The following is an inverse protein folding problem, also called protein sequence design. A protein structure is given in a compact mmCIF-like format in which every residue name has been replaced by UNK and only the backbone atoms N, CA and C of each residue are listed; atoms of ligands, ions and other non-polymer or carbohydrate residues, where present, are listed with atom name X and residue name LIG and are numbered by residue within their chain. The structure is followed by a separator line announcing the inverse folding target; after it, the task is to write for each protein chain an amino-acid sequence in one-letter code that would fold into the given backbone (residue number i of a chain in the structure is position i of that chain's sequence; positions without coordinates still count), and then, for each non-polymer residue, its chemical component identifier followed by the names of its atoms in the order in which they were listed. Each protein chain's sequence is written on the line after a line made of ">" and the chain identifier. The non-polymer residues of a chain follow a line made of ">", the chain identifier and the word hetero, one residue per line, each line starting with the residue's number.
data_IF_716672503756
#
_entry.id   IF_716672503756
#
_cell.length_a   1.000
_cell.length_b   1.000
_cell.length_c   1.000
_cell.angle_alpha   90.00
_cell.angle_beta   90.00
_cell.angle_gamma   90.00
#
_symmetry.space_group_name_H-M   'P 1'
#
loop_
_entity.id
_entity.type
_entity.pdbx_description
1 polymer ?
#
# COMPACT_ATOMS: atom_id res chain seq x y z
N UNK A 1 29.48 -29.38 -30.49
CA UNK A 1 28.39 -29.54 -29.29
C UNK A 1 28.26 -28.30 -28.32
N UNK A 2 27.79 -27.83 -28.20
CA UNK A 2 27.46 -26.41 -27.52
C UNK A 2 26.57 -26.86 -26.39
N UNK A 3 27.16 -27.09 -24.96
CA UNK A 3 26.15 -27.20 -23.89
C UNK A 3 25.66 -26.06 -23.08
N UNK A 4 24.99 -25.94 -23.65
CA UNK A 4 23.90 -24.60 -23.20
C UNK A 4 23.74 -24.75 -21.68
N UNK A 5 24.10 -24.12 -20.88
CA UNK A 5 23.97 -24.48 -19.40
C UNK A 5 22.71 -24.19 -18.78
N UNK A 6 21.45 -24.79 -18.72
CA UNK A 6 20.58 -23.90 -18.34
C UNK A 6 20.31 -23.55 -16.90
N UNK A 7 20.90 -22.41 -16.62
CA UNK A 7 20.50 -21.52 -15.95
C UNK A 7 19.21 -21.79 -15.08
N UNK A 8 19.09 -22.47 -13.98
CA UNK A 8 18.06 -22.64 -13.33
C UNK A 8 17.29 -20.98 -13.12
N UNK A 9 16.16 -20.64 -13.54
CA UNK A 9 15.49 -19.72 -13.40
C UNK A 9 15.52 -19.42 -12.05
N UNK A 10 15.81 -18.20 -11.34
CA UNK A 10 15.59 -18.02 -10.07
C UNK A 10 14.22 -17.84 -9.63
N UNK A 11 13.85 -18.41 -8.56
CA UNK A 11 12.43 -18.53 -7.55
C UNK A 11 12.37 -17.52 -6.80
N UNK A 12 11.63 -16.23 -6.48
CA UNK A 12 11.47 -15.07 -5.27
C UNK A 12 10.03 -15.50 -4.97
N UNK A 13 9.90 -15.69 -3.50
CA UNK A 13 8.73 -16.08 -2.56
C UNK A 13 8.37 -14.67 -2.17
N UNK A 14 7.00 -14.80 -2.06
CA UNK A 14 6.67 -13.41 -1.45
C UNK A 14 7.42 -13.13 -0.04
N UNK A 15 7.75 -12.05 0.46
CA UNK A 15 8.26 -11.21 1.12
C UNK A 15 7.77 -11.72 2.35
N UNK A 16 6.63 -11.19 2.64
CA UNK A 16 5.52 -11.17 3.72
C UNK A 16 5.61 -13.21 4.22
N UNK A 17 5.36 -13.77 3.55
CA UNK A 17 4.97 -15.50 3.67
C UNK A 17 6.60 -15.98 4.14
N UNK A 18 7.78 -15.15 3.62
CA UNK A 18 9.06 -15.68 3.95
C UNK A 18 9.20 -14.95 5.57
N UNK A 19 8.88 -13.93 5.70
CA UNK A 19 8.59 -13.10 6.72
C UNK A 19 7.44 -13.45 8.08
N UNK A 20 6.84 -14.44 7.96
CA UNK A 20 5.74 -15.17 8.51
C UNK A 20 6.34 -16.15 9.09
N UNK A 21 6.87 -17.16 8.04
CA UNK A 21 7.31 -18.42 8.01
C UNK A 21 8.51 -18.20 9.53
N UNK A 22 9.67 -17.43 9.60
CA UNK A 22 10.71 -17.12 10.43
C UNK A 22 10.22 -16.71 11.90
N UNK A 23 8.93 -15.96 11.85
CA UNK A 23 8.39 -15.37 13.18
C UNK A 23 7.24 -16.52 13.59
N UNK A 24 7.28 -17.68 12.69
CA UNK A 24 6.34 -18.59 13.40
C UNK A 24 4.57 -18.42 13.25
N UNK A 25 4.61 -17.51 12.45
CA UNK A 25 2.91 -16.94 12.49
C UNK A 25 2.46 -17.83 11.14
N UNK A 26 0.90 -17.63 11.52
CA UNK A 26 0.43 -17.99 10.32
C UNK A 26 0.33 -18.09 8.74
N UNK A 27 0.60 -18.66 7.81
CA UNK A 27 0.50 -18.21 6.28
C UNK A 27 -0.49 -17.60 5.44
N UNK A 28 -0.73 -16.23 4.95
CA UNK A 28 -1.69 -15.35 4.86
C UNK A 28 -1.55 -15.32 3.21
N UNK A 29 -0.61 -15.76 2.72
CA UNK A 29 -0.20 -15.46 1.43
C UNK A 29 0.00 -16.75 0.54
N UNK A 30 -0.67 -16.86 -0.46
CA UNK A 30 -0.76 -18.46 -0.95
C UNK A 30 -0.39 -17.99 -2.30
N UNK A 31 0.05 -16.91 -3.16
CA UNK A 31 0.79 -16.33 -4.37
C UNK A 31 1.99 -17.42 -4.35
N UNK A 32 2.45 -17.56 -6.00
CA UNK A 32 3.12 -18.31 -6.47
C UNK A 32 4.71 -17.68 -6.35
N UNK A 33 5.53 -18.11 -6.08
CA UNK A 33 7.06 -17.47 -6.89
C UNK A 33 7.38 -16.68 -8.07
N UNK A 34 7.71 -15.45 -8.19
CA UNK A 34 8.20 -14.41 -9.33
C UNK A 34 9.87 -14.58 -9.45
N UNK A 35 9.95 -14.12 -10.37
CA UNK A 35 11.55 -14.51 -10.94
C UNK A 35 12.44 -12.68 -10.89
N UNK A 36 11.34 -11.41 -10.38
CA UNK A 36 11.73 -10.60 -10.17
C UNK A 36 11.45 -9.67 -9.20
N UNK A 37 12.31 -8.64 -8.63
CA UNK A 37 12.15 -8.02 -7.25
C UNK A 37 10.88 -6.81 -7.39
N UNK A 38 10.58 -6.40 -8.79
CA UNK A 38 9.43 -5.70 -9.20
C UNK A 38 8.21 -6.29 -8.97
N UNK A 39 8.16 -7.63 -9.37
CA UNK A 39 7.13 -8.12 -9.56
C UNK A 39 6.90 -8.80 -7.67
N UNK A 40 7.54 -9.06 -7.03
CA UNK A 40 7.46 -9.17 -5.79
C UNK A 40 7.03 -7.82 -5.09
N UNK A 41 7.53 -6.48 -5.40
CA UNK A 41 6.88 -5.33 -4.84
C UNK A 41 5.52 -5.02 -5.62
N UNK A 42 5.20 -5.34 -6.45
CA UNK A 42 3.71 -4.72 -7.34
C UNK A 42 2.89 -6.08 -6.30
N UNK A 43 3.55 -7.42 -5.98
CA UNK A 43 2.57 -8.47 -5.13
C UNK A 43 2.48 -7.50 -4.12
N UNK A 44 3.43 -7.45 -3.34
CA UNK A 44 2.91 -6.84 -1.78
C UNK A 44 1.73 -5.64 -1.67
N UNK A 45 2.01 -4.64 -2.56
CA UNK A 45 0.73 -3.72 -2.48
C UNK A 45 -0.13 -3.40 -3.60
N UNK A 46 -0.23 -4.26 -4.10
CA UNK A 46 -1.82 -4.75 -4.70
C UNK A 46 -3.06 -5.59 -4.25
N UNK A 47 -3.79 -5.10 -3.51
CA UNK A 47 -5.01 -6.12 -3.02
C UNK A 47 -5.00 -7.63 -3.51
N UNK A 48 -5.36 -8.06 -2.12
CA UNK A 48 -5.24 -9.38 -2.04
C UNK A 48 -6.29 -10.17 -3.10
N UNK A 49 -6.50 -11.45 -3.63
CA UNK A 49 -7.89 -11.82 -4.06
C UNK A 49 -8.72 -11.85 -2.52
N UNK A 50 -9.94 -11.73 -3.20
CA UNK A 50 -11.46 -11.82 -2.62
C UNK A 50 -11.06 -10.45 -1.60
N UNK A 51 -10.89 -9.61 -2.13
CA UNK A 51 -11.01 -7.99 -1.84
C UNK A 51 -10.24 -7.72 -0.69
N UNK A 52 -8.73 -8.41 -0.08
CA UNK A 52 -8.04 -8.24 0.77
C UNK A 52 -7.37 -7.63 0.62
N UNK A 53 -7.07 -6.88 1.87
CA UNK A 53 -5.75 -5.50 1.97
C UNK A 53 -4.36 -5.89 1.26
N UNK A 54 -3.14 -5.16 0.60
CA UNK A 54 -2.52 -5.33 0.65
C UNK A 54 -1.33 -5.82 1.54
N UNK A 55 -0.71 -6.50 1.26
CA UNK A 55 0.91 -7.12 2.40
C UNK A 55 1.04 -5.59 3.00
N UNK A 56 1.11 -5.01 2.52
CA UNK A 56 1.95 -3.61 2.88
C UNK A 56 1.55 -2.77 2.40
N UNK A 57 0.33 -1.67 3.27
CA UNK A 57 0.02 -0.36 2.76
C UNK A 57 0.86 1.02 1.76
N UNK A 58 1.80 0.71 2.02
CA UNK A 58 2.91 1.51 1.42
C UNK A 58 4.07 0.54 1.21
N UNK A 59 4.96 0.54 -0.17
CA UNK A 59 6.15 0.27 -0.56
C UNK A 59 6.26 0.85 -2.07
N UNK A 60 7.63 1.75 -1.77
CA UNK A 60 8.36 2.28 -2.74
C UNK A 60 10.03 2.50 -3.02
N UNK A 61 10.22 2.13 -3.92
CA UNK A 61 11.53 2.57 -4.43
C UNK A 61 12.16 3.77 -4.27
N UNK A 62 13.37 3.83 -3.96
CA UNK A 62 14.00 5.47 -4.22
C UNK A 62 14.79 4.95 -5.36
N UNK A 63 14.61 6.06 -6.35
CA UNK A 63 15.18 5.79 -7.40
C UNK A 63 16.81 6.37 -6.99
N UNK A 64 16.66 7.05 -6.25
CA UNK A 64 18.35 7.83 -5.94
C UNK A 64 19.43 6.59 -5.53
N UNK A 65 19.21 5.92 -4.19
CA UNK A 65 19.36 5.24 -3.26
C UNK A 65 19.28 3.34 -3.39
N UNK A 66 18.19 3.24 -4.69
CA UNK A 66 17.67 2.07 -4.97
C UNK A 66 17.40 1.19 -3.55
N UNK A 67 17.09 1.88 -2.70
CA UNK A 67 16.44 1.11 -1.54
C UNK A 67 14.53 1.09 -1.41
N UNK A 68 14.28 -0.16 -0.48
CA UNK A 68 13.12 -0.39 -0.85
C UNK A 68 12.57 0.03 0.59
N UNK A 69 11.72 0.95 0.68
CA UNK A 69 11.22 1.68 1.72
C UNK A 69 9.42 1.56 2.06
N UNK A 70 9.51 1.40 3.17
CA UNK A 70 7.52 0.56 3.51
C UNK A 70 7.01 1.66 4.97
N UNK A 71 7.94 2.91 5.02
CA UNK A 71 7.43 4.06 6.07
C UNK A 71 6.97 4.89 4.62
N UNK A 72 5.90 5.56 5.12
CA UNK A 72 5.34 6.65 4.16
C UNK A 72 5.60 8.02 4.38
N UNK A 73 5.74 8.08 5.63
CA UNK A 73 6.38 9.15 6.34
C UNK A 73 8.35 9.50 6.08
N UNK A 74 8.60 8.29 6.03
CA UNK A 74 10.02 8.65 6.05
C UNK A 74 10.50 8.78 4.85
N UNK A 75 9.62 8.09 3.69
CA UNK A 75 9.88 8.28 2.45
C UNK A 75 9.37 9.85 1.93
N UNK A 76 8.62 10.40 2.58
CA UNK A 76 8.25 11.91 2.13
C UNK A 76 9.06 12.93 2.72
N UNK A 77 9.48 12.40 4.01
CA UNK A 77 10.53 13.24 4.78
C UNK A 77 11.91 13.70 4.56
N UNK A 78 12.66 12.45 4.15
CA UNK A 78 14.25 11.98 3.96
C UNK A 78 13.98 11.77 1.97
N UNK A 79 13.50 11.12 1.66
CA UNK A 79 13.33 10.93 0.43
C UNK A 79 12.89 11.63 -0.90
N UNK A 80 11.55 11.96 -0.57
CA UNK A 80 10.88 12.79 -1.54
C UNK A 80 9.96 12.11 -2.88
N UNK A 81 9.02 12.26 -3.59
CA UNK A 81 8.96 12.06 -4.93
C UNK A 81 9.45 11.63 -5.68
N UNK A 82 9.96 10.78 -6.25
CA UNK A 82 10.63 10.34 -7.17
C UNK A 82 12.37 10.27 -6.35
N UNK A 83 13.01 10.26 -5.30
CA UNK A 83 14.40 10.36 -4.73
C UNK A 83 14.59 11.75 -4.68
N UNK A 84 13.94 12.71 -5.08
CA UNK A 84 14.02 14.11 -5.12
C UNK A 84 14.99 15.28 -3.97
N UNK A 85 14.54 14.23 -2.21
CA UNK A 85 15.34 14.86 -1.70
C UNK A 85 16.28 13.64 -0.96
N UNK A 86 16.48 12.48 -1.79
CA UNK A 86 17.75 11.70 -1.09
C UNK A 86 18.90 12.15 -1.96
N UNK A 87 20.18 12.15 -0.69
CA UNK A 87 21.34 12.92 -0.63
C UNK A 87 22.34 11.16 -1.48
N UNK A 88 21.75 10.24 -0.36
CA UNK A 88 22.33 8.80 -0.58
C UNK A 88 22.34 8.36 -1.89
N UNK A 89 23.19 8.88 -2.69
CA UNK A 89 23.41 8.03 -4.30
C UNK A 89 24.07 6.36 -4.33
N UNK A 90 23.17 5.83 -4.52
CA UNK A 90 23.79 4.29 -4.43
C UNK A 90 23.60 3.64 -5.73
N UNK A 91 24.46 2.95 -6.59
CA UNK A 91 24.12 2.26 -8.01
C UNK A 91 23.20 1.52 -7.49
N UNK A 92 22.29 0.74 -8.66
CA UNK A 92 21.69 0.08 -9.16
C UNK A 92 21.94 -1.66 -8.97
N UNK A 93 21.61 -2.45 -8.13
CA UNK A 93 22.25 -3.93 -8.02
C UNK A 93 21.85 -4.13 -9.17
N UNK A 94 22.81 -4.78 -9.83
CA UNK A 94 22.46 -5.70 -11.52
C UNK A 94 22.60 -6.73 -11.38
N UNK A 95 21.78 -8.41 -12.09
CA UNK A 95 22.08 -9.32 -12.26
C UNK A 95 21.33 -10.11 -10.98
N UNK A 96 21.83 -11.37 -11.02
CA UNK A 96 21.03 -12.27 -10.55
C UNK A 96 21.29 -11.92 -9.04
N UNK A 97 22.54 -11.70 -8.67
CA UNK A 97 23.22 -12.06 -7.45
C UNK A 97 22.93 -10.65 -6.76
N UNK A 98 22.55 -9.11 -7.20
CA UNK A 98 21.74 -7.77 -7.32
C UNK A 98 20.38 -8.11 -6.66
N UNK A 99 19.94 -8.81 -7.46
CA UNK A 99 18.29 -9.10 -7.44
C UNK A 99 17.88 -9.84 -6.14
N UNK A 100 18.85 -10.79 -5.78
CA UNK A 100 18.55 -11.72 -4.52
C UNK A 100 18.97 -10.77 -3.19
N UNK A 101 20.32 -10.20 -3.70
CA UNK A 101 20.31 -9.18 -2.24
C UNK A 101 19.27 -7.97 -1.80
N UNK A 102 18.66 -7.37 -2.95
CA UNK A 102 17.62 -6.59 -2.74
C UNK A 102 15.93 -7.15 -2.18
N UNK A 103 16.67 -9.02 -2.79
CA UNK A 103 15.34 -9.65 -1.89
C UNK A 103 15.37 -9.80 -0.47
N UNK A 104 16.53 -10.29 0.08
CA UNK A 104 16.27 -9.94 1.41
C UNK A 104 16.88 -9.15 2.13
N UNK A 105 17.13 -7.90 1.80
CA UNK A 105 17.04 -6.89 2.48
C UNK A 105 15.75 -6.55 2.50
N UNK A 106 14.52 -6.39 1.59
CA UNK A 106 13.13 -6.14 1.28
C UNK A 106 12.74 -7.36 2.29
N UNK A 107 12.89 -8.49 2.51
CA UNK A 107 12.65 -9.58 3.53
C UNK A 107 12.70 -9.26 5.00
N UNK A 108 14.04 -8.32 5.25
CA UNK A 108 14.48 -8.22 6.58
C UNK A 108 13.53 -7.23 7.00
N UNK A 109 13.52 -6.10 6.16
CA UNK A 109 12.35 -4.69 6.25
C UNK A 109 11.22 -5.12 6.69
N UNK A 110 10.59 -6.43 5.64
CA UNK A 110 8.87 -6.80 5.85
C UNK A 110 9.30 -7.40 7.30
N UNK A 111 9.78 -7.87 7.72
CA UNK A 111 10.33 -9.15 9.22
C UNK A 111 10.06 -7.76 10.10
N UNK A 112 10.88 -7.06 10.20
CA UNK A 112 10.97 -6.15 11.37
C UNK A 112 9.44 -5.22 11.34
N UNK A 113 8.65 -4.57 10.32
CA UNK A 113 7.77 -4.16 10.01
C UNK A 113 6.26 -4.93 10.87
N UNK A 114 6.49 -6.91 10.81
CA UNK A 114 5.43 -7.05 11.42
C UNK A 114 5.81 -7.31 12.56
N UNK A 115 6.59 -6.92 13.02
CA UNK A 115 7.19 -7.48 14.17
C UNK A 115 6.65 -5.32 15.22
N UNK A 116 7.02 -4.75 14.43
CA UNK A 116 6.66 -3.08 15.27
C UNK A 116 4.94 -3.24 14.92
N UNK A 117 4.61 -3.51 13.65
CA UNK A 117 2.58 -3.81 13.73
C UNK A 117 2.38 -4.35 15.06
N UNK A 118 2.78 -5.76 14.84
CA UNK A 118 1.97 -6.47 16.33
C UNK A 118 2.50 -6.04 17.92
N UNK A 119 3.76 -5.08 18.09
CA UNK A 119 3.55 -4.49 19.07
C UNK A 119 2.55 -3.41 19.83
N UNK A 120 2.26 -3.00 17.85
CA UNK A 120 1.47 -1.34 18.25
C UNK A 120 0.09 -1.97 18.38
N UNK A 121 -0.25 -3.12 18.07
CA UNK A 121 -1.89 -3.61 18.11
C UNK A 121 -2.11 -4.09 19.60
N UNK A 122 -1.02 -4.80 20.40
CA UNK A 122 -0.82 -4.94 21.88
C UNK A 122 -0.85 -4.01 22.82
N UNK A 123 -0.13 -2.68 22.72
CA UNK A 123 -0.08 -1.42 23.08
C UNK A 123 -1.59 -0.95 23.21
N UNK A 124 -2.28 -0.84 21.99
CA UNK A 124 -3.37 -0.65 22.39
C UNK A 124 -4.59 -0.90 22.83
N UNK A 125 -4.52 -2.18 23.07
CA UNK A 125 -5.43 -3.56 24.27
C UNK A 125 -5.02 -3.34 25.23
N UNK A 126 -3.94 -2.82 25.57
CA UNK A 126 -3.34 -2.48 27.04
C UNK A 126 -3.65 -1.40 27.60
N UNK A 127 -4.52 -0.33 27.09
CA UNK A 127 -4.58 1.11 27.52
C UNK A 127 -6.45 1.21 28.00
N UNK A 128 -7.37 0.55 27.42
CA UNK A 128 -8.43 0.53 27.56
C UNK A 128 -9.38 0.22 29.13
N UNK A 129 -8.14 -0.37 29.94
CA UNK A 129 -8.65 -1.53 31.44
C UNK A 129 -8.96 -0.75 32.29
N UNK A 130 -8.45 1.18 32.56
CA UNK A 130 -8.60 1.42 33.87
C UNK A 130 -9.10 3.04 33.70
N UNK A 131 -10.19 2.76 33.14
CA UNK A 131 -10.99 4.38 33.24
C UNK A 131 -12.84 4.04 32.88
N UNK A 132 -12.85 3.11 33.62
CA UNK A 132 -14.52 3.46 34.39
C UNK A 132 -14.88 3.37 35.64
N UNK A 133 -14.87 3.98 36.49
CA UNK A 133 -15.93 3.67 38.35
C UNK A 133 -16.29 5.12 38.59
N UNK A 134 -15.81 6.43 38.32
CA UNK A 134 -15.82 7.51 39.10
C UNK A 134 -16.30 8.88 37.77
N UNK A 135 -17.28 9.62 38.21
CA UNK A 135 -17.65 11.05 37.56
C UNK A 135 -18.56 11.03 36.39
N UNK A 136 -19.81 9.87 37.01
CA UNK A 136 -21.09 10.29 36.60
C UNK A 136 -21.95 11.29 37.67
N UNK A 137 -21.75 11.98 37.95
CA UNK A 137 -22.70 12.64 39.02
C UNK A 137 -22.32 14.38 39.26
N UNK A 138 -23.24 15.03 38.21
CA UNK A 138 -23.52 16.53 38.92
C UNK A 138 -23.82 17.16 37.46
N UNK A 139 -25.42 17.38 37.15
CA UNK A 139 -25.41 18.39 36.05
C UNK A 139 -26.61 17.85 35.73
N UNK A 140 -27.15 19.52 36.89
CA UNK A 140 -29.00 19.51 36.86
C UNK A 140 -29.62 19.74 35.17
N UNK A 141 -30.24 19.01 35.10
CA UNK A 141 -31.19 19.71 33.57
C UNK A 141 -32.63 20.89 34.12
N UNK A 142 -31.95 21.84 33.46
CA UNK A 142 -32.97 22.98 34.09
C UNK A 142 -33.59 23.06 32.11
N UNK A 143 -35.09 22.38 32.68
CA UNK A 143 -36.34 22.78 31.71
C UNK A 143 -36.59 24.21 31.44
N UNK A 144 -36.69 24.80 30.59
CA UNK A 144 -37.27 25.96 30.34
C UNK A 144 -38.23 25.84 29.06
N UNK A 145 -39.32 25.40 29.19
CA UNK A 145 -40.61 25.11 28.15
C UNK A 145 -41.17 26.69 27.16
N UNK A 146 -41.04 26.35 25.90
CA UNK A 146 -42.41 27.29 25.08
C UNK A 146 -42.32 28.82 24.90
N UNK A 147 -41.64 28.86 24.12
CA UNK A 147 -42.24 30.44 23.16
C UNK A 147 -42.09 30.14 21.90
N UNK A 148 -42.67 29.80 20.25
CA UNK A 148 -42.72 30.20 19.28
C UNK A 148 -43.99 31.75 19.56
N UNK A 149 -43.31 32.63 18.36
CA UNK A 149 -44.30 32.74 16.99
C UNK A 149 -43.71 33.58 15.77
N UNK A 150 -44.21 33.43 14.99
CA UNK A 150 -44.15 33.96 13.98
C UNK A 150 -43.34 34.47 12.73
N UNK A 151 -43.93 34.16 11.40
CA UNK A 151 -43.47 34.44 10.13
C UNK A 151 -43.14 35.37 9.56
N UNK A 152 -42.40 36.26 8.35
CA UNK A 152 -43.22 36.68 7.52
C UNK A 152 -42.43 35.97 6.07
N UNK A 153 -43.42 35.95 5.00
CA UNK A 153 -42.88 35.91 3.61
C UNK A 153 -42.12 36.72 3.03
N UNK A 154 -41.02 36.52 2.16
CA UNK A 154 -41.12 36.98 0.40
C UNK A 154 -40.02 36.89 -0.02
N UNK A 155 -40.26 36.16 -1.05
CA UNK A 155 -40.67 36.33 -2.48
C UNK A 155 -39.21 36.78 -2.99
N UNK A 156 -39.02 35.64 -4.50
CA UNK A 156 -38.05 36.21 -6.08
C UNK A 156 -36.62 35.66 -5.83
N UNK A 157 -36.50 35.50 -6.54
CA UNK A 157 -36.48 35.06 -8.04
C UNK A 157 -35.65 33.79 -8.69
N UNK A 158 -35.80 32.88 -9.75
CA UNK A 158 -35.70 32.29 -10.20
C UNK A 158 -33.99 32.62 -11.05
N UNK A 159 -33.35 31.69 -11.31
CA UNK A 159 -32.98 31.18 -12.74
C UNK A 159 -32.40 29.78 -13.05
N UNK A 160 -32.52 29.83 -14.63
CA UNK A 160 -32.26 28.52 -15.04
C UNK A 160 -31.15 28.16 -15.56
N UNK A 161 -30.90 27.29 -16.36
CA UNK A 161 -29.58 26.44 -17.36
C UNK A 161 -28.18 26.28 -16.11
N UNK A 162 -27.50 25.50 -16.52
CA UNK A 162 -27.72 24.25 -17.79
C UNK A 162 -26.99 23.05 -16.98
N UNK A 163 -28.20 21.59 -17.67
CA UNK A 163 -27.14 20.10 -18.07
C UNK A 163 -25.28 20.66 -18.30
N UNK A 164 -24.16 19.70 -18.33
CA UNK A 164 -23.94 19.26 -19.52
C UNK A 164 -23.47 17.96 -19.60
N UNK A 165 -23.72 17.37 -20.42
CA UNK A 165 -23.94 16.10 -21.15
C UNK A 165 -22.65 15.03 -20.65
N UNK A 166 -23.53 13.33 -20.54
CA UNK A 166 -22.88 12.53 -20.68
C UNK A 166 -22.07 12.08 -22.03
N UNK A 167 -20.73 11.99 -22.07
CA UNK A 167 -20.58 11.22 -23.30
C UNK A 167 -19.53 9.75 -22.87
N UNK A 168 -19.38 8.79 -23.83
CA UNK A 168 -18.34 7.50 -22.91
C UNK A 168 -17.46 7.32 -24.37
N UNK A 169 -16.26 6.11 -23.84
CA UNK A 169 -15.61 5.52 -24.24
C UNK A 169 -14.71 6.07 -25.44
N UNK A 170 -13.69 6.26 -25.82
CA UNK A 170 -13.01 4.85 -26.98
C UNK A 170 -11.64 4.62 -26.56
N UNK A 171 -11.68 3.29 -25.83
CA UNK A 171 -10.45 2.13 -25.94
C UNK A 171 -10.16 1.88 -27.50
N UNK A 172 -9.01 2.35 -27.71
CA UNK A 172 -7.91 2.51 -28.76
C UNK A 172 -7.34 1.21 -28.74
N UNK A 173 -7.64 -0.36 -29.17
CA UNK A 173 -6.33 -1.27 -29.55
C UNK A 173 -5.99 -0.54 -30.52
N UNK A 174 -4.63 -1.15 -30.12
CA UNK A 174 -3.57 -1.22 -31.35
C UNK A 174 -3.46 -2.38 -31.13
N UNK A 175 -3.48 -2.83 -32.48
CA UNK A 175 -3.16 -4.37 -32.75
C UNK A 175 -1.90 -4.48 -34.04
N UNK A 176 -1.03 -4.83 -33.34
CA UNK A 176 0.35 -5.31 -34.22
C UNK A 176 0.57 -6.51 -34.38
N UNK A 177 0.71 -6.79 -36.06
CA UNK A 177 0.83 -7.76 -36.50
C UNK A 177 1.64 -8.45 -36.38
N UNK A 178 2.27 -10.06 -36.22
CA UNK A 178 2.99 -10.68 -36.56
C UNK A 178 3.16 -10.87 -38.26
N UNK A 179 4.66 -10.52 -38.33
CA UNK A 179 5.07 -11.14 -39.98
C UNK A 179 6.00 -12.62 -39.40
N UNK A 180 5.29 -13.34 -40.53
CA UNK A 180 5.83 -15.00 -40.40
C UNK A 180 7.16 -14.55 -41.84
N UNK A 181 7.97 -15.50 -41.16
CA UNK A 181 9.27 -15.19 -42.50
C UNK A 181 9.54 -16.30 -42.53
N UNK A 182 8.79 -18.00 -43.38
CA UNK A 182 9.88 -19.02 -43.56
C UNK A 182 11.08 -18.50 -44.57
N UNK A 183 11.99 -18.66 -44.50
CA UNK A 183 12.94 -19.69 -45.39
C UNK A 183 13.64 -20.59 -44.85
#
# INVERSE_FOLDING_TARGET
>A
MTEEVQKSKRSLQCAFRKAQAKLGLPYTCTAAPVTTISAVRTHLTRRLPKGRPPHLPFLKLCTTCNEDLLDEHEFEAYHGKDGLKCETLRQQRKGDAGQQEQYDILCSKVETYIITQGNQRSATNSTTAEIDATMLSSMPILHDPDLTPELPVSTQASDTVAEPPSSPLQCKTSSYSRKAKDN
#
